data_IF_521207023531
#
_entry.id   IF_521207023531
#
_cell.length_a   1.000
_cell.length_b   1.000
_cell.length_c   1.000
_cell.angle_alpha   90.00
_cell.angle_beta   90.00
_cell.angle_gamma   90.00
#
_symmetry.space_group_name_H-M   'P 1'
#
loop_
_entity.id
_entity.type
_entity.pdbx_description
1 polymer ?
#
# COMPACT_ATOMS: atom_id res chain seq x y z
N UNK A 1 -3.01 -17.78 -12.59
CA UNK A 1 -2.17 -17.32 -12.42
C UNK A 1 -0.88 -17.92 -13.81
N UNK A 2 0.05 -16.76 -14.23
CA UNK A 2 0.74 -17.22 -15.17
C UNK A 2 2.07 -17.64 -14.51
N UNK A 3 2.80 -18.56 -14.67
CA UNK A 3 3.54 -19.21 -14.45
C UNK A 3 4.97 -18.44 -13.29
N UNK A 4 5.16 -17.38 -14.73
CA UNK A 4 5.94 -15.99 -14.03
C UNK A 4 6.02 -15.46 -12.95
N UNK A 5 4.74 -15.26 -12.49
CA UNK A 5 4.41 -13.98 -11.28
C UNK A 5 4.06 -15.23 -10.23
N UNK A 6 3.47 -16.02 -10.27
CA UNK A 6 3.33 -17.20 -9.29
C UNK A 6 4.75 -17.53 -8.95
N UNK A 7 5.78 -17.97 -9.42
CA UNK A 7 7.39 -18.31 -9.32
C UNK A 7 7.91 -16.43 -9.03
N UNK A 8 8.11 -15.51 -9.11
CA UNK A 8 8.33 -14.42 -8.65
C UNK A 8 7.88 -14.31 -7.01
N UNK A 9 6.65 -14.61 -6.95
CA UNK A 9 5.87 -14.28 -5.72
C UNK A 9 6.64 -15.56 -4.76
N UNK A 10 6.89 -16.44 -4.99
CA UNK A 10 7.43 -17.60 -4.14
C UNK A 10 8.62 -17.54 -3.97
N UNK A 11 9.54 -16.88 -4.88
CA UNK A 11 10.63 -16.66 -4.86
C UNK A 11 10.75 -15.22 -3.82
N UNK A 12 10.08 -14.23 -3.82
CA UNK A 12 10.11 -13.06 -2.82
C UNK A 12 9.84 -13.08 -1.78
N UNK A 13 8.99 -14.52 -1.31
CA UNK A 13 8.56 -15.17 0.41
C UNK A 13 9.55 -15.96 0.55
N UNK A 14 10.59 -16.27 -0.28
CA UNK A 14 11.59 -16.93 0.56
C UNK A 14 13.04 -16.67 0.44
N UNK A 15 13.00 -15.36 -0.29
CA UNK A 15 14.28 -15.11 -0.38
C UNK A 15 14.21 -13.56 0.06
N UNK A 16 13.24 -12.71 -0.50
CA UNK A 16 13.11 -11.53 0.01
C UNK A 16 13.10 -10.69 -1.07
N UNK A 17 12.60 -9.45 -1.63
CA UNK A 17 12.43 -8.39 -3.13
C UNK A 17 13.79 -7.97 -3.35
N UNK A 18 14.80 -8.06 -2.27
CA UNK A 18 16.01 -7.69 -2.96
C UNK A 18 16.86 -9.12 -3.47
N UNK A 19 16.84 -10.05 -3.03
CA UNK A 19 17.10 -11.31 -3.77
C UNK A 19 16.54 -11.80 -5.52
N UNK A 20 15.00 -10.93 -5.55
CA UNK A 20 14.74 -10.89 -7.06
C UNK A 20 15.71 -10.46 -7.84
N UNK A 21 15.82 -10.98 -9.06
CA UNK A 21 16.29 -10.96 -10.32
C UNK A 21 15.17 -11.71 -11.38
N UNK A 22 15.40 -10.83 -13.06
CA UNK A 22 14.87 -11.73 -14.15
C UNK A 22 15.63 -12.84 -14.54
N UNK A 23 17.40 -13.14 -14.13
CA UNK A 23 17.85 -13.97 -14.32
C UNK A 23 17.90 -15.12 -13.54
N UNK A 24 17.97 -14.95 -12.13
CA UNK A 24 17.28 -15.70 -11.18
C UNK A 24 15.54 -16.63 -11.34
N UNK A 25 15.06 -15.34 -11.93
CA UNK A 25 13.51 -15.96 -12.23
C UNK A 25 13.90 -16.76 -13.45
N UNK A 26 14.30 -16.60 -14.55
CA UNK A 26 14.50 -17.32 -15.62
C UNK A 26 15.48 -18.80 -15.75
N UNK A 27 16.26 -18.39 -14.21
CA UNK A 27 16.68 -19.87 -14.03
C UNK A 27 16.00 -20.84 -13.04
N UNK A 28 15.16 -20.29 -12.41
CA UNK A 28 13.91 -21.02 -11.38
C UNK A 28 12.93 -21.70 -12.62
N UNK A 29 12.32 -21.09 -13.34
CA UNK A 29 11.61 -21.26 -14.56
C UNK A 29 12.53 -22.33 -15.38
N UNK A 30 13.32 -22.45 -15.70
CA UNK A 30 14.03 -23.29 -16.93
C UNK A 30 14.18 -23.09 -18.41
N UNK A 31 13.69 -21.61 -18.02
CA UNK A 31 13.71 -21.10 -19.95
C UNK A 31 15.26 -20.01 -20.03
N UNK A 32 15.36 -19.69 -21.03
CA UNK A 32 16.59 -18.88 -21.34
C UNK A 32 16.35 -17.44 -20.95
N UNK A 33 17.21 -16.94 -20.08
CA UNK A 33 16.19 -15.21 -19.64
C UNK A 33 16.29 -14.25 -20.36
N UNK A 34 16.21 -14.42 -22.21
CA UNK A 34 15.96 -13.36 -23.33
C UNK A 34 14.69 -13.99 -23.58
N UNK A 35 14.02 -15.01 -23.31
CA UNK A 35 12.32 -15.28 -24.08
C UNK A 35 11.62 -14.60 -23.06
N UNK A 36 12.44 -14.61 -21.06
CA UNK A 36 11.74 -13.86 -19.80
C UNK A 36 11.75 -12.44 -20.26
N UNK A 37 12.65 -11.55 -21.12
CA UNK A 37 12.81 -10.35 -21.32
C UNK A 37 11.82 -9.89 -22.54
N UNK A 38 11.22 -11.15 -23.78
CA UNK A 38 10.08 -10.48 -24.19
C UNK A 38 8.68 -10.39 -23.38
N UNK A 39 8.64 -11.30 -22.23
CA UNK A 39 7.23 -11.07 -21.65
C UNK A 39 7.21 -10.15 -20.87
N UNK A 40 8.38 -9.73 -20.05
CA UNK A 40 8.86 -8.80 -19.02
C UNK A 40 9.89 -8.42 -19.31
N UNK A 41 9.75 -6.84 -19.71
CA UNK A 41 11.07 -6.12 -20.21
C UNK A 41 12.30 -5.95 -18.65
N UNK A 42 11.94 -5.95 -17.96
CA UNK A 42 12.71 -5.33 -16.75
C UNK A 42 12.36 -5.60 -15.11
N UNK A 43 12.97 -5.53 -14.19
CA UNK A 43 12.77 -6.12 -13.24
C UNK A 43 11.52 -5.09 -12.38
N UNK A 44 10.96 -3.89 -12.56
CA UNK A 44 9.75 -2.72 -12.52
C UNK A 44 8.77 -3.60 -12.63
N UNK A 45 9.02 -3.71 -14.38
CA UNK A 45 7.39 -4.42 -15.04
C UNK A 45 7.26 -5.70 -14.59
N UNK A 46 7.72 -6.61 -13.95
CA UNK A 46 7.41 -7.45 -12.79
C UNK A 46 6.87 -7.62 -11.02
N UNK A 47 7.69 -5.97 -11.08
CA UNK A 47 6.76 -5.74 -9.57
C UNK A 47 5.32 -5.54 -9.85
N UNK A 48 5.72 -4.67 -11.01
CA UNK A 48 4.03 -3.61 -11.16
C UNK A 48 3.10 -5.34 -11.46
N UNK A 49 2.96 -6.26 -12.20
CA UNK A 49 2.67 -7.38 -12.53
C UNK A 49 2.65 -8.40 -10.99
N UNK A 50 3.29 -8.20 -9.95
CA UNK A 50 3.48 -8.59 -9.38
C UNK A 50 2.58 -8.25 -8.31
N UNK A 51 2.44 -6.92 -7.71
CA UNK A 51 1.57 -5.97 -7.33
C UNK A 51 0.16 -6.38 -7.54
N UNK A 52 -0.19 -6.22 -9.28
CA UNK A 52 -1.33 -6.28 -9.54
C UNK A 52 -2.49 -7.88 -9.50
N UNK A 53 -1.38 -8.66 -9.03
CA UNK A 53 -1.77 -9.74 -8.15
C UNK A 53 -1.86 -10.26 -6.88
N UNK A 54 -1.07 -9.20 -6.27
CA UNK A 54 -1.01 -8.82 -4.53
C UNK A 54 -2.40 -8.77 -4.03
N UNK A 55 -2.44 -7.24 -4.79
CA UNK A 55 -4.00 -6.82 -4.51
C UNK A 55 -5.22 -6.73 -4.97
N UNK A 56 -5.41 -7.80 -5.92
CA UNK A 56 -6.45 -9.01 -6.52
C UNK A 56 -7.70 -8.95 -5.41
N UNK A 57 -6.99 -9.31 -4.08
CA UNK A 57 -8.25 -9.79 -3.28
C UNK A 57 -9.20 -8.32 -2.38
N UNK A 58 -8.51 -7.35 -3.12
CA UNK A 58 -9.19 -6.07 -2.41
C UNK A 58 -9.91 -5.61 -3.60
N UNK A 59 -9.68 -5.87 -5.17
CA UNK A 59 -10.64 -5.34 -5.90
C UNK A 59 -12.31 -5.32 -5.88
N UNK A 60 -12.84 -6.34 -5.42
CA UNK A 60 -14.15 -6.59 -4.75
C UNK A 60 -14.59 -5.50 -4.42
N UNK A 61 -14.01 -4.83 -3.02
CA UNK A 61 -14.06 -4.33 -2.25
C UNK A 61 -14.17 -2.83 -2.74
N UNK A 62 -13.46 -2.45 -3.41
CA UNK A 62 -13.25 -1.30 -4.39
C UNK A 62 -14.61 -1.21 -5.49
N UNK A 63 -14.90 -2.59 -5.81
CA UNK A 63 -15.91 -2.19 -6.84
C UNK A 63 -17.25 -2.02 -6.39
N UNK A 64 -17.10 -2.39 -4.77
CA UNK A 64 -18.52 -2.07 -4.13
C UNK A 64 -19.27 -0.71 -4.41
N UNK A 65 -20.25 -0.92 -4.15
CA UNK A 65 -21.08 0.43 -4.02
C UNK A 65 -21.15 1.16 -2.69
N UNK A 66 -20.59 2.38 -2.20
CA UNK A 66 -20.41 3.37 -1.14
C UNK A 66 -22.02 3.66 -0.77
N UNK A 67 -22.40 2.32 -0.39
CA UNK A 67 -23.79 2.49 0.25
C UNK A 67 -24.12 2.76 1.30
N UNK A 68 -22.87 2.97 2.58
CA UNK A 68 -22.65 4.04 3.70
C UNK A 68 -21.48 5.37 3.72
N UNK A 69 -21.83 5.84 2.80
CA UNK A 69 -20.89 7.00 2.52
C UNK A 69 -19.56 6.91 1.75
N UNK A 70 -19.02 8.21 1.68
CA UNK A 70 -17.80 7.84 0.58
C UNK A 70 -16.31 7.85 1.74
N UNK A 71 -17.07 8.18 2.97
CA UNK A 71 -15.66 8.39 4.03
C UNK A 71 -16.10 6.54 4.52
N UNK A 72 -17.20 5.71 4.71
CA UNK A 72 -17.15 4.81 4.94
C UNK A 72 -16.31 3.90 3.98
N UNK A 73 -16.47 3.78 2.86
CA UNK A 73 -15.83 3.71 1.71
C UNK A 73 -14.57 3.69 1.36
N UNK A 74 -14.22 4.65 1.54
CA UNK A 74 -12.74 4.97 1.62
C UNK A 74 -11.44 4.12 2.54
N UNK A 75 -12.51 4.36 3.80
CA UNK A 75 -11.97 3.57 5.02
C UNK A 75 -11.62 1.73 4.37
N UNK A 76 -12.96 1.19 4.65
CA UNK A 76 -13.08 -0.07 3.58
C UNK A 76 -11.90 -0.25 2.41
N UNK A 77 -11.79 0.62 1.48
CA UNK A 77 -10.87 0.53 0.54
C UNK A 77 -9.39 0.38 1.03
N UNK A 78 -9.13 1.49 2.15
CA UNK A 78 -7.68 1.74 2.35
C UNK A 78 -7.14 0.16 3.54
N UNK A 79 -8.57 -0.12 4.27
CA UNK A 79 -7.87 -1.31 5.15
C UNK A 79 -7.80 -3.03 4.02
N UNK A 80 -8.76 -2.62 2.74
CA UNK A 80 -8.58 -3.63 2.04
C UNK A 80 -6.89 -4.14 1.18
N UNK A 81 -6.54 -3.09 0.84
CA UNK A 81 -5.46 -2.69 0.09
C UNK A 81 -4.17 -3.08 1.44
N UNK A 82 -4.22 -2.44 2.33
CA UNK A 82 -3.15 -2.82 3.73
C UNK A 82 -3.40 -4.35 3.84
N UNK A 83 -4.60 -5.47 3.70
CA UNK A 83 -4.92 -6.48 4.17
C UNK A 83 -3.80 -7.02 3.05
N UNK A 84 -4.47 -6.96 1.77
CA UNK A 84 -3.57 -7.31 0.70
C UNK A 84 -2.29 -7.31 0.39
N UNK A 85 -1.68 -6.57 0.78
CA UNK A 85 -0.15 -6.07 1.02
C UNK A 85 0.78 -6.70 1.92
N UNK A 86 0.20 -6.49 3.22
CA UNK A 86 0.71 -7.25 4.05
C UNK A 86 0.74 -8.75 4.38
N UNK A 87 -0.51 -9.57 3.40
CA UNK A 87 -0.67 -10.98 3.32
C UNK A 87 0.73 -11.49 2.60
N UNK A 88 1.58 -10.51 2.13
CA UNK A 88 2.85 -11.09 1.28
C UNK A 88 4.12 -10.38 1.43
N UNK A 89 5.15 -11.21 1.87
CA UNK A 89 6.61 -10.60 2.74
C UNK A 89 6.88 -9.54 1.34
N UNK A 90 7.17 -8.47 1.66
CA UNK A 90 7.98 -6.86 0.93
C UNK A 90 7.11 -6.49 -0.17
N UNK A 91 5.05 -7.34 0.15
CA UNK A 91 4.06 -6.28 -0.89
C UNK A 91 4.03 -5.00 -1.15
N UNK A 92 4.65 -4.55 0.46
CA UNK A 92 4.49 -2.91 0.59
C UNK A 92 5.50 -2.04 0.10
N UNK A 93 6.55 -3.06 0.01
CA UNK A 93 7.65 -2.37 -0.97
C UNK A 93 7.47 -1.90 -2.71
N UNK A 94 6.86 -3.60 -2.68
CA UNK A 94 6.64 -3.76 -4.46
C UNK A 94 5.58 -2.55 -4.88
N UNK A 95 4.66 -2.15 -4.35
CA UNK A 95 3.70 -1.25 -4.18
C UNK A 95 4.06 0.26 -4.88
N UNK A 96 4.69 0.57 -3.72
CA UNK A 96 5.51 1.94 -3.99
C UNK A 96 6.36 2.28 -5.59
N UNK A 97 5.61 3.19 -5.93
CA UNK A 97 6.24 3.68 -7.85
C UNK A 97 5.37 2.67 -8.84
N UNK A 98 4.33 2.27 -8.33
CA UNK A 98 3.84 0.66 -9.42
C UNK A 98 3.61 1.65 -10.64
N UNK A 99 3.59 1.34 -11.56
CA UNK A 99 2.91 1.45 -12.92
C UNK A 99 1.49 0.93 -13.42
N UNK A 100 0.59 2.06 -13.47
CA UNK A 100 -0.23 1.59 -13.42
C UNK A 100 -0.69 0.72 -15.09
N UNK A 101 -0.21 1.55 -15.88
CA UNK A 101 -0.07 0.49 -17.27
C UNK A 101 -0.19 -1.43 -17.06
N UNK A 102 0.37 -1.43 -15.95
CA UNK A 102 0.86 -2.87 -15.75
C UNK A 102 0.09 -3.35 -14.53
N UNK A 103 -0.12 -2.48 -13.50
CA UNK A 103 -0.30 -2.39 -12.09
C UNK A 103 -1.77 -2.67 -12.37
N UNK A 104 -2.76 -2.77 -13.11
CA UNK A 104 -4.21 -2.59 -13.52
C UNK A 104 -5.62 -2.71 -12.34
N UNK A 105 -4.72 -3.34 -11.54
CA UNK A 105 -6.21 -3.43 -10.43
C UNK A 105 -5.38 -2.14 -9.29
N UNK A 106 -4.84 -1.72 -9.39
CA UNK A 106 -3.90 -0.40 -8.60
C UNK A 106 -4.52 0.56 -9.13
N UNK A 107 -4.46 0.55 -10.11
CA UNK A 107 -5.10 1.33 -11.28
C UNK A 107 -6.97 1.85 -11.04
N UNK A 108 -7.77 -0.03 -10.52
CA UNK A 108 -9.01 0.03 -10.01
C UNK A 108 -9.62 1.07 -9.20
N UNK A 109 -7.99 1.12 -8.04
CA UNK A 109 -8.17 1.91 -6.61
C UNK A 109 -8.45 3.43 -7.06
N UNK A 110 -7.42 3.78 -7.59
CA UNK A 110 -7.80 5.36 -7.85
C UNK A 110 -9.08 5.59 -8.36
N UNK A 111 -9.29 4.99 -10.08
CA UNK A 111 -10.25 5.21 -10.66
C UNK A 111 -11.66 4.74 -9.66
N UNK A 112 -11.91 3.92 -8.64
CA UNK A 112 -12.71 3.79 -8.09
C UNK A 112 -12.90 5.34 -6.53
N UNK A 113 -12.02 5.38 -6.22
CA UNK A 113 -11.57 6.11 -5.25
C UNK A 113 -12.10 8.19 -6.35
N UNK A 114 -11.88 8.23 -7.16
CA UNK A 114 -11.90 9.44 -8.28
C UNK A 114 -13.69 9.09 -8.07
N UNK A 115 -14.25 7.47 -8.73
CA UNK A 115 -15.70 7.94 -8.93
C UNK A 115 -16.93 8.19 -7.81
N UNK A 116 -16.09 7.84 -6.64
CA UNK A 116 -16.65 7.66 -5.06
C UNK A 116 -16.65 9.12 -4.51
N UNK A 117 -15.41 9.94 -5.29
CA UNK A 117 -15.68 11.23 -4.23
C UNK A 117 -16.35 12.34 -5.39
N UNK A 118 -15.97 11.77 -6.71
CA UNK A 118 -16.90 13.04 -7.26
C UNK A 118 -18.67 12.78 -7.68
N UNK A 119 -19.03 11.67 -7.03
CA UNK A 119 -20.49 11.30 -7.21
C UNK A 119 -20.45 11.54 -5.68
N UNK A 120 -20.05 11.31 -4.97
CA UNK A 120 -21.05 11.32 -3.43
C UNK A 120 -20.50 13.17 -2.36
N UNK A 121 -19.57 13.63 -3.29
CA UNK A 121 -19.38 15.17 -2.94
C UNK A 121 -19.58 16.16 -3.84
N UNK A 122 -20.42 15.54 -5.17
CA UNK A 122 -20.16 16.39 -6.47
C UNK A 122 -19.15 17.30 -6.05
N UNK A 123 -17.80 16.90 -6.46
CA UNK A 123 -16.31 17.36 -6.35
C UNK A 123 -16.27 17.46 -8.21
N UNK A 124 -15.43 18.54 -8.82
CA UNK A 124 -15.49 18.34 -10.34
C UNK A 124 -13.76 16.98 -10.16
N UNK A 125 -14.16 16.53 -11.94
CA UNK A 125 -12.80 15.22 -11.51
C UNK A 125 -11.07 15.72 -11.16
N UNK A 126 -10.90 16.79 -11.46
CA UNK A 126 -9.87 17.33 -11.24
C UNK A 126 -9.19 17.24 -9.41
N UNK A 127 -10.49 17.78 -8.83
CA UNK A 127 -10.15 17.81 -7.62
C UNK A 127 -10.11 16.30 -7.25
N UNK A 128 -11.31 15.73 -7.67
CA UNK A 128 -11.13 13.92 -7.20
C UNK A 128 -9.93 12.81 -7.02
N UNK A 129 -9.40 13.35 -8.60
CA UNK A 129 -8.28 12.79 -9.16
C UNK A 129 -6.84 13.36 -8.14
N UNK A 130 -7.10 14.68 -7.90
CA UNK A 130 -6.33 15.05 -6.80
C UNK A 130 -5.97 14.62 -5.35
N UNK A 131 -7.08 14.14 -5.01
CA UNK A 131 -7.15 13.63 -4.09
C UNK A 131 -7.32 12.37 -3.38
N UNK A 132 -7.67 11.17 -4.54
CA UNK A 132 -7.49 10.18 -4.92
C UNK A 132 -5.85 9.80 -4.99
N UNK A 133 -5.13 10.15 -5.65
CA UNK A 133 -3.47 10.42 -6.07
C UNK A 133 -2.69 10.40 -4.42
N UNK A 134 -3.34 11.61 -3.62
CA UNK A 134 -2.80 11.78 -2.11
C UNK A 134 -3.53 10.86 -1.45
N UNK A 135 -4.26 10.65 -1.64
CA UNK A 135 -4.81 9.36 -0.50
C UNK A 135 -3.79 8.11 -0.45
N UNK A 136 -3.40 7.57 -2.23
CA UNK A 136 -3.40 6.49 -2.56
C UNK A 136 -1.65 6.56 -2.17
N UNK A 137 -0.91 7.48 -2.36
CA UNK A 137 0.57 7.81 -1.72
C UNK A 137 0.55 7.71 0.04
N UNK A 138 -0.59 8.23 0.42
CA UNK A 138 -0.51 8.36 1.85
C UNK A 138 -0.87 6.91 2.18
N UNK A 139 -1.33 5.79 2.14
CA UNK A 139 -1.83 4.44 2.06
C UNK A 139 -0.63 3.62 1.97
N UNK A 140 -0.39 3.59 0.54
CA UNK A 140 0.67 2.80 -0.14
C UNK A 140 2.12 3.47 1.47
N UNK A 141 2.35 4.54 1.26
CA UNK A 141 3.30 5.06 2.10
C UNK A 141 3.60 4.54 3.74
N UNK A 142 2.34 4.14 4.34
CA UNK A 142 2.27 4.36 5.71
C UNK A 142 2.13 2.80 5.62
N UNK A 143 1.52 1.83 4.79
CA UNK A 143 1.50 0.68 4.51
C UNK A 143 3.37 -0.15 4.49
N UNK A 144 3.92 0.21 4.33
CA UNK A 144 5.42 0.27 3.96
C UNK A 144 5.95 0.80 4.92
N UNK A 145 5.86 1.67 5.66
CA UNK A 145 6.64 2.57 6.78
C UNK A 145 6.09 1.32 8.26
N UNK A 146 5.26 0.94 8.44
CA UNK A 146 4.76 -0.15 8.81
C UNK A 146 5.79 -1.56 8.72
N UNK A 147 6.03 -1.79 7.79
CA UNK A 147 6.17 -2.91 7.17
C UNK A 147 7.96 -2.36 7.23
N UNK A 148 8.43 -1.56 7.73
CA UNK A 148 9.87 -1.71 7.58
C UNK A 148 10.22 -0.92 8.74
N UNK A 149 9.28 -0.33 9.77
CA UNK A 149 10.22 0.08 11.32
C UNK A 149 10.42 -1.04 12.11
N UNK A 150 11.52 -1.02 12.49
CA UNK A 150 11.93 -2.26 13.66
C UNK A 150 10.88 -1.79 15.03
N UNK A 151 10.85 -2.94 15.37
CA UNK A 151 9.86 -3.04 16.97
C UNK A 151 10.44 -2.19 17.45
N UNK A 152 10.35 -0.92 17.65
CA UNK A 152 10.61 0.21 18.83
C UNK A 152 11.01 -0.60 19.98
N UNK A 153 12.29 -1.02 20.61
CA UNK A 153 12.38 -1.26 22.32
C UNK A 153 12.86 -0.48 23.03
N UNK A 154 12.86 -0.08 24.33
CA UNK A 154 13.36 0.54 25.80
C UNK A 154 14.74 1.18 25.25
N UNK A 155 15.35 0.48 24.37
CA UNK A 155 16.45 0.60 23.96
C UNK A 155 17.03 1.24 23.42
N UNK A 156 16.49 1.30 22.21
CA UNK A 156 15.97 2.23 20.94
C UNK A 156 15.63 3.90 21.01
N UNK A 157 14.31 3.67 22.06
CA UNK A 157 13.80 4.81 22.57
C UNK A 157 14.95 5.64 23.55
N UNK A 158 15.37 4.86 23.90
CA UNK A 158 16.61 5.56 25.07
C UNK A 158 17.29 6.21 24.68
N UNK A 159 18.38 5.20 23.51
CA UNK A 159 19.20 6.18 22.46
C UNK A 159 18.72 7.39 21.57
N UNK A 160 17.51 7.46 21.31
CA UNK A 160 16.83 8.58 20.98
C UNK A 160 17.02 9.74 21.50
N UNK A 161 16.70 9.83 22.96
CA UNK A 161 16.09 10.72 23.86
C UNK A 161 17.29 11.60 23.96
N UNK A 162 18.72 11.63 23.65
CA UNK A 162 19.69 12.90 23.77
C UNK A 162 19.45 13.73 22.16
N UNK A 163 19.19 13.33 21.36
CA UNK A 163 19.09 13.77 20.24
C UNK A 163 17.56 14.39 19.55
N UNK A 164 16.46 13.36 20.11
CA UNK A 164 14.93 13.73 19.36
C UNK A 164 14.37 13.38 20.79
N UNK A 165 14.62 14.35 21.70
CA UNK A 165 14.05 14.41 23.27
C UNK A 165 12.51 14.04 23.17
N UNK A 166 11.78 15.20 22.77
CA UNK A 166 10.46 14.95 22.09
C UNK A 166 9.95 13.66 21.33
N UNK A 167 10.74 13.22 20.15
CA UNK A 167 10.19 11.83 19.15
C UNK A 167 10.08 10.97 20.61
N UNK A 168 11.25 10.73 21.37
CA UNK A 168 11.27 9.83 22.43
C UNK A 168 10.42 9.58 23.69
N UNK A 169 10.34 10.82 24.07
CA UNK A 169 9.09 10.82 25.31
C UNK A 169 7.70 10.38 24.51
N UNK A 170 7.36 11.00 23.40
CA UNK A 170 5.85 10.56 22.33
C UNK A 170 6.06 8.75 22.60
N UNK A 171 6.96 8.88 21.89
CA UNK A 171 7.47 7.00 21.57
C UNK A 171 7.10 6.33 22.95
N UNK A 172 7.33 6.56 23.99
CA UNK A 172 7.60 6.72 25.13
C UNK A 172 5.76 6.15 25.98
N UNK A 173 5.41 6.87 25.88
CA UNK A 173 3.81 7.58 26.20
C UNK A 173 2.64 6.27 25.05
N UNK A 174 3.09 6.17 24.23
CA UNK A 174 2.99 5.39 23.34
C UNK A 174 3.00 4.23 23.19
N UNK A 175 3.84 3.40 23.75
CA UNK A 175 4.62 2.23 24.32
C UNK A 175 3.39 1.70 25.75
N UNK A 176 3.78 2.84 26.07
CA UNK A 176 2.65 2.68 27.43
C UNK A 176 1.45 2.25 27.38
N UNK A 177 0.90 2.83 25.98
CA UNK A 177 -0.76 2.65 26.24
C UNK A 177 -0.66 1.21 25.01
N UNK A 178 0.29 0.38 25.47
CA UNK A 178 0.57 -0.83 24.51
C UNK A 178 0.04 -0.09 22.41
N UNK A 179 0.49 0.93 22.40
CA UNK A 179 0.12 1.31 20.72
C UNK A 179 1.14 -0.12 20.10
N UNK A 180 1.01 -0.49 19.32
CA UNK A 180 1.46 -1.13 18.13
C UNK A 180 1.55 -0.35 16.97
N UNK A 181 3.14 -0.10 16.59
CA UNK A 181 3.48 0.47 15.59
C UNK A 181 3.16 -0.37 14.53
N UNK A 182 2.15 -0.05 13.12
CA UNK A 182 1.33 -0.75 12.65
C UNK A 182 0.15 -1.50 13.09
N UNK A 183 -0.37 -1.24 14.19
CA UNK A 183 -1.75 -1.96 14.53
C UNK A 183 -2.79 -1.13 13.51
N UNK A 184 -3.66 -2.06 13.73
CA UNK A 184 -4.99 -1.57 13.18
C UNK A 184 -6.13 -0.55 13.13
N UNK A 185 -5.57 -0.19 15.07
CA UNK A 185 -5.83 1.14 15.38
C UNK A 185 -5.03 2.59 14.56
N UNK A 186 -4.15 2.18 14.30
CA UNK A 186 -3.32 3.85 14.28
C UNK A 186 -3.34 3.66 13.22
N UNK A 187 -3.56 3.13 12.24
CA UNK A 187 -4.04 2.73 10.66
C UNK A 187 -4.75 3.87 10.38
N UNK A 188 -6.19 3.04 10.80
CA UNK A 188 -7.83 3.45 11.12
C UNK A 188 -7.94 5.40 11.49
N UNK A 189 -7.01 5.30 12.60
CA UNK A 189 -6.75 6.87 13.17
C UNK A 189 -6.22 7.45 11.85
N UNK A 190 -5.07 7.47 11.27
CA UNK A 190 -4.58 8.42 10.37
C UNK A 190 -5.49 8.03 8.89
N UNK A 191 -6.10 6.84 8.71
CA UNK A 191 -7.08 7.25 7.30
C UNK A 191 -8.31 8.18 7.90
N UNK A 192 -8.34 8.26 9.20
CA UNK A 192 -9.57 8.88 9.57
C UNK A 192 -9.23 10.29 9.68
N UNK A 193 -8.33 10.85 10.05
CA UNK A 193 -7.82 12.26 9.90
C UNK A 193 -7.51 12.60 8.31
N UNK A 194 -7.37 11.55 7.55
CA UNK A 194 -7.69 11.96 6.16
C UNK A 194 -8.73 12.39 5.40
N UNK A 195 -9.90 11.68 6.00
CA UNK A 195 -11.68 11.46 5.84
C UNK A 195 -12.09 12.85 6.18
N UNK A 196 -11.44 13.25 7.50
CA UNK A 196 -12.57 13.99 8.46
C UNK A 196 -11.56 15.81 7.60
N UNK A 197 -10.21 15.63 7.14
CA UNK A 197 -9.38 16.32 6.32
C UNK A 197 -10.53 17.20 4.97
N UNK A 198 -10.80 15.95 4.38
CA UNK A 198 -11.78 16.21 3.19
C UNK A 198 -12.62 16.57 3.20
N UNK A 199 -13.55 15.98 5.06
CA UNK A 199 -14.87 16.48 4.87
C UNK A 199 -14.86 18.14 5.23
N UNK A 200 -14.08 18.43 6.27
CA UNK A 200 -13.53 19.85 6.41
C UNK A 200 -13.61 20.83 5.28
N UNK A 201 -13.22 19.99 4.48
CA UNK A 201 -12.56 21.36 3.36
C UNK A 201 -13.70 21.21 1.92
N UNK A 202 -14.31 19.93 1.96
CA UNK A 202 -15.03 19.87 0.75
C UNK A 202 -16.88 19.36 0.96
N UNK A 203 -17.33 19.20 2.41
CA UNK A 203 -18.69 19.76 3.04
C UNK A 203 -19.08 19.97 4.12
N UNK A 204 -18.25 21.09 4.77
CA UNK A 204 -18.70 21.93 5.76
C UNK A 204 -18.04 22.96 5.50
N UNK A 205 -17.60 23.44 4.80
CA UNK A 205 -17.00 25.07 3.91
C UNK A 205 -17.57 24.64 2.70
#
# INVERSE_FOLDING_TARGET
MTTIVGTALEMAEAEGIDGLSLRRLADRLGVRAPALYWHIPGKRALLDEMVDVIVRPAVPIWNSAPVYGWDAWLMGAARAMRAALRAHRGGPAIAVGAGLDRAVNLGVFIERTVAVLHDQLSIDLGAATRLAGGFNAFVLGRIAEESAVPTLDEATVTALRGRFPLLAEGLSMRAAQGYAVGGDEDFDLLVRIWIEGIRAVFVVG
#
